data_IF_191601433413
#
_entry.id   IF_191601433413
#
_cell.length_a   1.000
_cell.length_b   1.000
_cell.length_c   1.000
_cell.angle_alpha   90.00
_cell.angle_beta   90.00
_cell.angle_gamma   90.00
#
_symmetry.space_group_name_H-M   'P 1'
#
loop_
_entity.id
_entity.type
_entity.pdbx_description
1 polymer ?
#
# COMPACT_ATOMS: atom_id res chain seq x y z
N UNK A 1 58.72 53.76 -0.67
CA UNK A 1 57.59 52.91 -0.91
C UNK A 1 57.72 52.20 0.45
N UNK A 2 57.10 52.35 1.60
CA UNK A 2 57.10 51.31 2.45
C UNK A 2 56.14 50.43 2.54
N UNK A 3 56.13 49.17 2.24
CA UNK A 3 54.89 47.85 2.20
C UNK A 3 54.67 47.93 3.84
N UNK A 4 53.35 48.59 4.14
CA UNK A 4 53.36 47.69 5.42
C UNK A 4 52.32 46.41 5.42
N UNK A 5 53.27 45.17 5.98
CA UNK A 5 53.26 43.92 6.49
C UNK A 5 51.62 44.16 7.31
N UNK A 6 50.92 43.54 7.46
CA UNK A 6 49.26 43.60 8.48
C UNK A 6 49.10 41.78 8.46
N UNK A 7 49.29 41.71 9.92
CA UNK A 7 49.00 40.58 10.37
C UNK A 7 47.78 40.67 11.45
N UNK A 8 46.73 39.56 10.54
CA UNK A 8 45.55 39.64 11.57
C UNK A 8 45.77 38.41 11.92
N UNK A 9 45.61 38.44 13.87
CA UNK A 9 45.41 37.89 14.85
C UNK A 9 43.72 36.96 15.24
N UNK A 10 43.83 35.90 14.17
CA UNK A 10 42.32 35.52 14.87
C UNK A 10 42.42 35.03 15.83
N UNK A 11 41.77 35.07 17.08
CA UNK A 11 42.32 34.38 18.54
C UNK A 11 41.00 33.58 18.80
N UNK A 12 41.02 32.52 18.13
CA UNK A 12 39.59 31.26 18.55
C UNK A 12 40.01 31.08 19.99
N UNK A 13 38.96 31.07 20.82
CA UNK A 13 38.76 30.72 22.15
C UNK A 13 38.92 29.43 22.20
N UNK A 14 39.11 28.60 23.46
CA UNK A 14 39.54 27.12 23.71
C UNK A 14 38.35 26.86 23.65
N UNK A 15 37.13 27.66 24.64
CA UNK A 15 35.69 27.86 24.54
C UNK A 15 34.99 27.21 23.29
N UNK A 16 35.38 27.91 22.29
CA UNK A 16 34.53 28.22 20.88
C UNK A 16 35.08 26.60 20.20
N UNK A 17 36.29 26.31 20.18
CA UNK A 17 36.33 24.53 19.80
C UNK A 17 35.43 23.72 20.85
N UNK A 18 35.63 23.55 22.09
CA UNK A 18 34.74 23.36 23.13
C UNK A 18 33.08 23.04 22.51
N UNK A 19 32.84 24.45 21.87
CA UNK A 19 31.35 24.50 21.52
C UNK A 19 30.90 23.94 20.13
N UNK A 20 31.83 24.15 19.56
CA UNK A 20 31.89 23.56 17.99
C UNK A 20 31.83 22.04 18.21
N UNK A 21 32.68 21.34 18.65
CA UNK A 21 32.98 19.70 18.69
C UNK A 21 31.86 19.48 20.01
N UNK A 22 30.94 20.11 20.70
CA UNK A 22 29.70 19.58 21.51
C UNK A 22 28.60 19.33 20.10
N UNK A 23 28.43 20.53 19.75
CA UNK A 23 27.63 21.18 18.56
C UNK A 23 27.45 19.81 17.51
N UNK A 24 28.74 19.33 16.97
CA UNK A 24 28.59 17.64 16.35
C UNK A 24 28.11 16.57 16.98
N UNK A 25 28.51 16.55 18.15
CA UNK A 25 28.20 15.47 18.42
C UNK A 25 26.60 15.18 19.40
N UNK A 26 25.92 16.47 19.63
CA UNK A 26 24.59 16.48 19.32
C UNK A 26 23.75 16.44 17.69
N UNK A 27 24.90 16.68 17.08
CA UNK A 27 24.15 16.88 15.37
C UNK A 27 24.67 15.12 15.46
N UNK A 28 25.21 14.35 15.35
CA UNK A 28 25.87 12.98 15.59
C UNK A 28 24.68 12.12 16.06
N UNK A 29 24.25 12.51 17.64
CA UNK A 29 23.27 11.55 18.23
C UNK A 29 21.90 12.00 17.58
N UNK A 30 21.78 13.36 16.93
CA UNK A 30 20.30 13.36 16.24
C UNK A 30 20.25 12.37 14.91
N UNK A 31 21.05 12.39 13.96
CA UNK A 31 21.20 11.49 13.23
C UNK A 31 20.87 9.96 13.42
N UNK A 32 21.34 9.53 14.49
CA UNK A 32 21.44 8.51 15.00
C UNK A 32 19.85 7.94 15.06
N UNK A 33 19.05 9.08 15.67
CA UNK A 33 18.07 8.51 16.44
C UNK A 33 17.13 9.09 14.99
N UNK A 34 17.21 9.74 13.87
CA UNK A 34 16.67 10.12 12.70
C UNK A 34 16.83 8.67 11.91
N UNK A 35 18.06 8.19 11.62
CA UNK A 35 17.95 6.51 11.01
C UNK A 35 17.32 5.48 11.58
N UNK A 36 16.91 5.50 12.91
CA UNK A 36 16.79 4.43 13.61
C UNK A 36 15.34 4.80 13.46
N UNK A 37 14.26 5.98 13.56
CA UNK A 37 12.89 6.55 12.74
C UNK A 37 12.87 6.17 11.57
N UNK A 38 13.56 5.93 10.68
CA UNK A 38 13.45 5.93 9.26
C UNK A 38 13.58 4.50 9.21
N UNK A 39 14.52 3.83 9.59
CA UNK A 39 14.46 2.53 9.51
C UNK A 39 12.99 1.58 9.74
N UNK A 40 12.12 1.93 10.94
CA UNK A 40 10.93 1.56 11.93
C UNK A 40 9.98 1.97 10.90
N UNK A 41 10.15 3.26 10.24
CA UNK A 41 9.23 3.73 9.34
C UNK A 41 8.81 2.62 8.03
N UNK A 42 10.22 2.22 7.44
CA UNK A 42 10.56 1.38 6.67
C UNK A 42 9.80 0.04 6.57
N UNK A 43 10.08 -0.43 7.94
CA UNK A 43 9.96 -1.81 8.03
C UNK A 43 8.51 -2.12 8.83
N UNK A 44 8.02 -0.94 9.25
CA UNK A 44 6.96 -1.21 9.69
C UNK A 44 5.36 -1.52 8.38
N UNK A 45 5.57 -0.66 7.99
CA UNK A 45 5.00 -1.38 5.72
C UNK A 45 5.24 -2.23 5.67
N UNK A 46 6.92 -2.77 5.98
CA UNK A 46 6.95 -4.24 5.14
C UNK A 46 6.73 -5.49 6.48
N UNK A 47 6.39 -5.41 7.64
CA UNK A 47 5.96 -6.65 8.54
C UNK A 47 4.61 -6.52 8.68
N UNK A 48 3.64 -5.72 8.25
CA UNK A 48 2.10 -5.56 8.48
C UNK A 48 2.02 -6.33 7.15
N UNK A 49 2.51 -6.10 6.06
CA UNK A 49 2.37 -6.60 5.13
C UNK A 49 2.78 -8.58 4.70
N UNK A 50 4.04 -8.45 5.31
CA UNK A 50 4.06 -9.82 5.76
C UNK A 50 3.29 -10.82 6.38
N UNK A 51 2.78 -10.45 7.10
CA UNK A 51 2.05 -10.71 8.20
C UNK A 51 0.45 -11.10 7.75
N UNK A 52 0.10 -9.91 7.21
CA UNK A 52 -1.27 -9.94 6.08
C UNK A 52 -1.26 -10.56 4.90
N UNK A 53 -0.18 -10.44 4.44
CA UNK A 53 -0.17 -11.93 3.21
C UNK A 53 0.00 -13.50 3.98
N UNK A 54 1.10 -13.88 4.54
CA UNK A 54 0.71 -15.02 5.99
C UNK A 54 -0.62 -15.13 6.16
N UNK A 55 -0.99 -14.43 7.32
CA UNK A 55 -2.89 -14.64 7.39
C UNK A 55 -3.49 -15.32 6.57
N UNK A 56 -3.20 -14.38 5.16
CA UNK A 56 -4.44 -14.59 4.35
C UNK A 56 -4.19 -15.93 3.23
N UNK A 57 -2.50 -15.95 3.33
CA UNK A 57 -2.20 -17.73 2.86
C UNK A 57 -2.57 -18.85 3.89
N UNK A 58 -3.03 -18.38 4.65
CA UNK A 58 -3.32 -19.54 5.37
C UNK A 58 -4.63 -20.01 5.93
N UNK A 59 -5.89 -18.10 5.37
CA UNK A 59 -7.28 -18.71 5.46
C UNK A 59 -8.04 -18.65 3.96
N UNK A 60 -6.63 -18.81 2.97
CA UNK A 60 -7.20 -18.36 1.42
C UNK A 60 -7.14 -20.16 0.88
N UNK A 61 -9.03 -20.26 0.37
CA UNK A 61 -9.37 -21.87 -0.43
C UNK A 61 -8.65 -21.37 -1.57
N UNK A 62 -8.32 -23.07 -2.22
CA UNK A 62 -7.99 -23.01 -3.32
C UNK A 62 -9.28 -23.52 -4.27
N UNK A 63 -9.80 -22.83 -5.25
CA UNK A 63 -11.33 -22.71 -6.04
C UNK A 63 -10.51 -23.64 -7.23
N UNK A 64 -11.64 -24.38 -8.18
CA UNK A 64 -11.31 -24.49 -9.41
C UNK A 64 -11.91 -23.28 -10.56
N UNK A 65 -11.04 -22.68 -11.99
CA UNK A 65 -11.47 -21.66 -11.65
C UNK A 65 -12.52 -21.61 -12.76
N UNK A 66 -13.21 -22.93 -13.03
CA UNK A 66 -14.38 -23.51 -14.25
C UNK A 66 -15.80 -23.30 -13.41
N UNK A 67 -15.71 -22.82 -12.07
CA UNK A 67 -16.84 -22.65 -11.33
C UNK A 67 -16.71 -21.44 -9.97
N UNK A 68 -18.12 -21.46 -10.06
CA UNK A 68 -18.13 -20.11 -9.23
C UNK A 68 -19.20 -21.10 -8.17
N UNK A 69 -18.97 -20.93 -6.73
CA UNK A 69 -19.65 -21.87 -5.53
C UNK A 69 -19.77 -21.36 -4.68
N UNK A 70 -21.48 -20.81 -4.30
CA UNK A 70 -22.34 -20.26 -3.72
C UNK A 70 -22.01 -19.99 -2.16
N UNK A 71 -20.71 -21.45 -1.74
CA UNK A 71 -20.69 -21.89 -0.39
C UNK A 71 -19.20 -20.85 0.10
N UNK A 72 -18.46 -20.81 -1.22
CA UNK A 72 -17.61 -19.59 -0.99
C UNK A 72 -17.27 -18.09 -0.83
N UNK A 73 -18.85 -17.91 -0.67
CA UNK A 73 -19.00 -15.96 -0.56
C UNK A 73 -18.26 -16.19 0.75
N UNK A 74 -17.83 -14.82 1.07
CA UNK A 74 -17.08 -13.67 2.27
C UNK A 74 -15.97 -15.05 2.67
N UNK A 75 -15.29 -15.94 1.59
CA UNK A 75 -14.22 -16.55 1.81
C UNK A 75 -13.17 -15.95 0.80
N UNK A 76 -11.71 -15.77 1.34
CA UNK A 76 -10.77 -15.48 0.40
C UNK A 76 -10.81 -16.27 -0.42
N UNK A 77 -10.78 -15.89 -1.42
CA UNK A 77 -10.47 -17.75 -2.02
C UNK A 77 -9.41 -17.30 -3.36
N UNK A 78 -8.36 -18.78 -3.87
CA UNK A 78 -7.19 -18.36 -4.64
C UNK A 78 -8.06 -19.59 -6.05
N UNK A 79 -7.20 -19.09 -6.98
CA UNK A 79 -7.68 -20.20 -8.23
C UNK A 79 -6.58 -20.13 -9.33
N UNK A 80 -6.15 -21.27 -9.48
CA UNK A 80 -5.21 -21.63 -10.51
C UNK A 80 -5.42 -22.72 -11.78
N UNK A 81 -4.37 -22.36 -12.50
CA UNK A 81 -5.40 -23.30 -14.19
C UNK A 81 -3.68 -23.20 -14.96
N UNK A 82 -3.17 -24.18 -16.34
CA UNK A 82 -2.59 -24.37 -16.59
C UNK A 82 -2.59 -23.32 -18.27
N UNK A 83 -1.76 -22.39 -18.05
CA UNK A 83 -2.06 -21.55 -19.83
C UNK A 83 -1.61 -22.58 -20.87
N UNK A 84 -1.84 -22.62 -21.66
CA UNK A 84 -1.39 -23.40 -22.82
C UNK A 84 -1.17 -21.64 -24.15
N UNK A 85 -0.76 -21.69 -24.94
CA UNK A 85 0.22 -21.16 -25.86
C UNK A 85 0.31 -21.56 -27.69
N UNK A 86 -0.88 -21.14 -27.89
CA UNK A 86 -0.99 -21.55 -29.44
C UNK A 86 -0.40 -21.04 -30.37
N UNK A 87 0.46 -19.62 -30.06
CA UNK A 87 0.46 -18.49 -31.08
C UNK A 87 2.45 -18.21 -30.92
N UNK A 88 2.80 -17.97 -31.84
CA UNK A 88 4.35 -17.63 -31.68
C UNK A 88 4.22 -16.01 -31.99
N UNK A 89 5.46 -15.64 -30.70
CA UNK A 89 5.15 -13.93 -30.62
C UNK A 89 6.69 -14.23 -31.92
N UNK A 90 6.75 -13.02 -33.05
CA UNK A 90 7.93 -13.22 -34.16
C UNK A 90 8.27 -11.66 -34.13
N UNK A 91 9.57 -11.42 -34.01
CA UNK A 91 10.33 -10.03 -33.62
C UNK A 91 10.18 -9.86 -35.30
N UNK A 92 9.79 -9.38 -36.46
CA UNK A 92 10.13 -9.39 -37.84
C UNK A 92 11.50 -8.32 -38.44
N UNK A 93 12.10 -7.22 -37.50
CA UNK A 93 13.14 -6.99 -37.21
C UNK A 93 14.64 -7.90 -37.22
N UNK A 94 14.81 -8.73 -36.42
CA UNK A 94 15.47 -9.41 -36.15
C UNK A 94 15.50 -10.91 -36.53
N UNK A 95 14.09 -11.70 -37.30
CA UNK A 95 13.07 -12.51 -37.59
C UNK A 95 13.37 -14.06 -36.37
N UNK A 96 13.11 -13.21 -35.32
CA UNK A 96 13.16 -14.45 -33.81
C UNK A 96 11.84 -14.65 -33.77
N UNK A 97 11.20 -16.20 -33.36
CA UNK A 97 10.20 -16.24 -33.36
C UNK A 97 10.18 -17.08 -31.64
N UNK A 98 9.21 -16.94 -30.93
CA UNK A 98 9.06 -17.86 -29.60
C UNK A 98 8.07 -17.82 -29.46
N UNK A 99 8.01 -19.05 -28.55
CA UNK A 99 6.69 -19.32 -28.10
C UNK A 99 6.72 -18.11 -25.57
N UNK A 100 6.35 -16.82 -26.11
CA UNK A 100 6.09 -16.44 -24.92
C UNK A 100 4.70 -15.97 -24.57
N UNK A 101 5.23 -15.36 -23.10
CA UNK A 101 3.48 -14.54 -22.82
C UNK A 101 3.83 -13.75 -21.94
N UNK A 102 3.45 -12.58 -21.94
CA UNK A 102 3.63 -11.35 -20.93
C UNK A 102 2.44 -11.49 -19.99
N UNK A 103 2.91 -11.14 -18.66
CA UNK A 103 1.52 -11.54 -17.90
C UNK A 103 1.28 -9.61 -17.13
N UNK A 104 0.16 -9.31 -17.68
CA UNK A 104 -0.56 -8.05 -16.77
C UNK A 104 -1.44 -8.59 -15.97
N UNK A 105 -1.33 -7.89 -15.22
CA UNK A 105 -2.56 -7.58 -13.53
C UNK A 105 -3.08 -6.26 -13.58
N UNK A 106 -4.50 -6.15 -13.81
CA UNK A 106 -5.49 -5.73 -13.32
C UNK A 106 -6.00 -6.31 -12.13
N UNK A 107 -6.30 -5.17 -11.16
CA UNK A 107 -6.95 -5.26 -10.08
C UNK A 107 -8.07 -4.55 -9.48
N UNK A 108 -9.27 -5.47 -9.81
CA UNK A 108 -10.65 -4.85 -9.75
C UNK A 108 -11.42 -5.13 -8.42
N UNK A 109 -11.71 -4.15 -7.07
CA UNK A 109 -13.07 -4.12 -6.36
C UNK A 109 -14.46 -4.34 -6.55
N UNK A 110 -15.26 -5.30 -6.10
CA UNK A 110 -16.11 -5.29 -6.34
C UNK A 110 -16.98 -4.84 -4.24
N UNK A 111 -17.96 -3.67 -4.43
CA UNK A 111 -18.13 -3.23 -2.92
C UNK A 111 -19.56 -3.28 -3.23
N UNK A 112 -20.47 -3.71 -2.10
CA UNK A 112 -21.41 -3.57 -1.77
C UNK A 112 -21.88 -2.21 -0.78
N UNK A 113 -22.69 -1.26 -1.71
CA UNK A 113 -23.36 -0.15 -0.92
C UNK A 113 -24.68 -0.68 -0.69
N UNK A 114 -24.44 -0.34 0.65
CA UNK A 114 -25.90 -0.36 0.81
C UNK A 114 -26.69 1.15 1.45
N UNK A 115 -27.70 0.87 0.88
CA UNK A 115 -28.77 2.03 0.28
C UNK A 115 -29.90 1.83 1.76
N UNK A 116 -29.88 3.25 2.57
CA UNK A 116 -30.96 2.46 4.06
C UNK A 116 -32.26 3.73 3.47
N UNK A 117 -33.16 3.41 3.14
CA UNK A 117 -34.48 4.36 3.12
C UNK A 117 -35.20 4.18 4.65
N UNK A 118 -35.48 4.98 5.09
CA UNK A 118 -36.25 5.39 6.11
C UNK A 118 -37.76 6.19 5.93
N UNK A 119 -39.24 5.32 6.24
CA UNK A 119 -39.96 5.68 5.95
C UNK A 119 -41.00 6.07 7.28
N UNK A 120 -41.77 7.22 8.26
CA UNK A 120 -42.93 6.50 8.82
C UNK A 120 -43.87 6.79 8.26
N UNK A 121 -44.65 5.77 8.65
CA UNK A 121 -46.43 5.63 8.97
C UNK A 121 -47.07 5.63 9.83
N UNK A 122 -48.02 6.29 9.84
CA UNK A 122 -48.77 6.44 10.96
C UNK A 122 -50.08 5.15 10.79
N UNK A 123 -49.75 4.10 12.03
CA UNK A 123 -50.93 3.29 12.15
C UNK A 123 -52.76 3.95 12.21
N UNK A 124 -53.24 3.24 12.11
CA UNK A 124 -55.03 3.35 12.51
C UNK A 124 -55.19 3.44 13.54
N UNK A 125 -54.68 3.36 14.84
CA UNK A 125 -54.72 3.71 16.08
C UNK A 125 -54.05 4.95 16.59
N UNK A 126 -53.01 5.61 15.66
CA UNK A 126 -52.95 6.76 16.09
C UNK A 126 -51.01 6.42 16.18
N UNK A 127 -50.71 4.93 16.87
CA UNK A 127 -49.36 5.15 16.39
C UNK A 127 -48.02 5.67 15.33
N UNK A 128 -46.91 5.52 15.82
CA UNK A 128 -45.75 6.21 14.36
C UNK A 128 -45.25 4.45 14.53
N UNK A 129 -45.33 3.71 12.99
CA UNK A 129 -44.40 3.23 13.13
C UNK A 129 -43.40 3.18 11.81
N UNK A 130 -42.06 3.57 12.41
CA UNK A 130 -40.65 3.54 11.46
C UNK A 130 -40.24 2.26 10.99
N UNK A 131 -40.56 2.58 9.16
CA UNK A 131 -39.84 1.74 8.72
C UNK A 131 -38.71 1.64 8.00
N UNK A 132 -37.22 0.90 8.11
CA UNK A 132 -36.31 0.87 7.57
C UNK A 132 -36.14 0.23 6.27
N UNK A 133 -35.94 0.42 5.43
CA UNK A 133 -35.96 -0.79 4.34
C UNK A 133 -34.02 -0.48 4.21
N UNK A 134 -33.66 -1.94 4.10
CA UNK A 134 -32.58 -1.94 3.40
C UNK A 134 -31.99 -2.43 2.28
N UNK A 135 -31.72 -1.74 1.39
CA UNK A 135 -30.95 -2.08 0.10
C UNK A 135 -29.86 -2.36 -0.11
N UNK A 136 -29.35 -3.33 -1.10
CA UNK A 136 -28.29 -3.75 -1.13
C UNK A 136 -28.12 -3.40 -3.09
N UNK A 137 -27.04 -2.76 -3.79
CA UNK A 137 -27.17 -2.47 -5.04
C UNK A 137 -24.85 -2.95 -4.73
N UNK A 138 -24.82 -3.52 -5.62
CA UNK A 138 -23.29 -3.82 -6.17
C UNK A 138 -22.70 -2.56 -6.78
N UNK A 139 -21.62 -1.91 -6.40
CA UNK A 139 -20.99 -0.76 -6.98
C UNK A 139 -20.65 -0.78 -8.37
N UNK A 140 -20.22 -2.01 -8.96
CA UNK A 140 -19.85 -2.10 -10.35
C UNK A 140 -18.22 -2.42 -9.96
N UNK A 141 -17.35 -2.36 -11.31
CA UNK A 141 -16.35 -2.76 -10.99
C UNK A 141 -15.33 -1.05 -10.76
N UNK A 142 -14.73 -1.23 -9.75
CA UNK A 142 -14.11 -0.15 -9.53
C UNK A 142 -12.18 -0.48 -9.65
N UNK A 143 -11.69 0.38 -10.53
CA UNK A 143 -10.30 0.08 -10.94
C UNK A 143 -9.58 1.20 -9.68
N UNK A 144 -8.43 0.56 -9.42
CA UNK A 144 -7.16 0.68 -8.32
C UNK A 144 -6.02 0.94 -9.05
#
# INVERSE_FOLDING_TARGET
MLMSDHREYSHESWFEHLGTALKRSIAGIFLVILSFYLLIWNEERSVLRHQAIKEGAGVAISVRPNQVLSENNGKLVHTSGQLKVFNQLTDPVFNVSVAAIKMSRDVFMYQWVQEIITRTETAQDGGEYTITDYNYKNSGLINW
#
